data_IF_401127385788
#
_entry.id   IF_401127385788
#
_cell.length_a   1.000
_cell.length_b   1.000
_cell.length_c   1.000
_cell.angle_alpha   90.00
_cell.angle_beta   90.00
_cell.angle_gamma   90.00
#
_symmetry.space_group_name_H-M   'P 1'
#
loop_
_entity.id
_entity.type
_entity.pdbx_description
1 polymer ?
#
# COMPACT_ATOMS: atom_id res chain seq x y z
N UNK A 1 -3.43 26.93 -12.52
CA UNK A 1 -3.29 25.68 -12.89
C UNK A 1 -4.81 25.14 -12.33
N UNK A 2 -5.16 24.20 -13.30
CA UNK A 2 -6.67 23.34 -12.70
C UNK A 2 -6.51 21.88 -13.31
N UNK A 3 -7.10 21.00 -12.51
CA UNK A 3 -7.42 19.50 -12.50
C UNK A 3 -8.37 19.39 -13.89
N UNK A 4 -7.79 18.74 -15.02
CA UNK A 4 -8.60 18.57 -16.11
C UNK A 4 -8.57 17.09 -16.55
N UNK A 5 -8.41 15.94 -15.55
CA UNK A 5 -8.58 14.78 -16.19
C UNK A 5 -7.71 14.05 -14.26
N UNK A 6 -8.45 12.87 -14.09
CA UNK A 6 -8.47 11.91 -13.20
C UNK A 6 -8.34 10.64 -14.12
N UNK A 7 -7.55 9.74 -13.99
CA UNK A 7 -7.10 8.75 -14.91
C UNK A 7 -6.30 7.11 -13.63
N UNK A 8 -6.89 6.11 -13.85
CA UNK A 8 -6.68 5.41 -12.79
C UNK A 8 -5.76 4.09 -14.00
N UNK A 9 -5.12 3.25 -13.57
CA UNK A 9 -4.46 1.85 -14.03
C UNK A 9 -4.49 1.33 -13.02
N UNK A 10 -4.27 -0.31 -13.39
CA UNK A 10 -4.62 -1.59 -12.68
C UNK A 10 -3.07 -2.43 -13.18
N UNK A 11 -2.31 -2.25 -12.06
CA UNK A 11 -1.24 -2.92 -12.66
C UNK A 11 -0.96 -4.77 -11.36
N UNK A 12 -0.90 -5.28 -11.96
CA UNK A 12 -0.81 -6.79 -11.79
C UNK A 12 0.74 -6.73 -11.44
N UNK A 13 0.74 -6.56 -9.66
CA UNK A 13 2.51 -6.52 -9.16
C UNK A 13 2.45 -7.14 -7.33
N UNK A 14 2.72 -8.20 -7.28
CA UNK A 14 2.57 -8.70 -5.95
C UNK A 14 0.91 -8.24 -5.16
N UNK A 15 0.07 -8.61 -5.98
CA UNK A 15 -1.30 -8.45 -5.61
C UNK A 15 -1.72 -7.58 -7.47
N UNK A 16 -2.64 -6.55 -6.97
CA UNK A 16 -3.07 -5.49 -8.12
C UNK A 16 -2.83 -4.26 -7.31
N UNK A 17 -2.25 -3.13 -7.65
CA UNK A 17 -2.00 -2.10 -7.27
C UNK A 17 -2.88 -1.17 -8.21
N UNK A 18 -3.84 -0.39 -8.22
CA UNK A 18 -4.60 0.89 -8.50
C UNK A 18 -3.65 1.91 -8.59
N UNK A 19 -3.27 2.72 -9.84
CA UNK A 19 -2.25 3.85 -10.07
C UNK A 19 -3.38 4.66 -9.88
N UNK A 20 -3.03 6.40 -9.72
CA UNK A 20 -3.84 6.85 -9.96
C UNK A 20 -2.78 8.24 -10.28
N UNK A 21 -3.57 8.64 -11.51
CA UNK A 21 -2.62 9.74 -12.34
C UNK A 21 -4.18 11.43 -12.43
N UNK A 22 -3.41 11.69 -12.20
CA UNK A 22 -4.55 13.62 -12.15
C UNK A 22 -3.33 14.85 -13.22
N UNK A 23 -4.01 14.85 -13.92
CA UNK A 23 -3.58 16.08 -15.09
C UNK A 23 -4.49 17.01 -15.04
N UNK A 24 -3.62 18.06 -15.12
CA UNK A 24 -3.69 19.53 -15.23
C UNK A 24 -3.46 20.10 -16.74
N UNK A 25 -4.45 21.64 -16.51
CA UNK A 25 -3.99 22.10 -17.59
C UNK A 25 -2.77 22.83 -18.41
N UNK A 26 -1.90 23.02 -17.59
CA UNK A 26 -0.48 23.40 -17.16
C UNK A 26 0.39 22.36 -17.46
N UNK A 27 0.02 21.38 -17.86
CA UNK A 27 0.90 19.99 -18.52
C UNK A 27 1.46 19.01 -17.55
N UNK A 28 1.44 19.67 -16.16
CA UNK A 28 1.98 18.79 -15.06
C UNK A 28 0.87 17.85 -14.82
N UNK A 29 1.40 16.58 -14.31
CA UNK A 29 0.61 15.70 -13.61
C UNK A 29 1.18 14.83 -12.67
N UNK A 30 0.28 14.60 -11.37
CA UNK A 30 0.13 14.02 -10.19
C UNK A 30 0.24 12.45 -10.38
N UNK A 31 0.95 11.75 -9.25
CA UNK A 31 0.66 10.16 -9.19
C UNK A 31 0.30 9.37 -7.84
N UNK A 32 -0.57 9.00 -7.67
CA UNK A 32 -0.73 8.49 -6.38
C UNK A 32 -0.87 6.88 -6.70
N UNK A 33 -0.83 6.07 -5.38
CA UNK A 33 -1.39 4.61 -5.45
C UNK A 33 -2.80 4.87 -4.64
N UNK A 34 -3.85 3.76 -5.16
CA UNK A 34 -4.56 3.22 -4.11
C UNK A 34 -4.14 1.93 -3.89
N UNK A 35 -3.57 1.20 -2.63
CA UNK A 35 -3.33 -0.18 -3.20
C UNK A 35 -4.60 -0.65 -2.00
N UNK A 36 -5.57 -1.54 -2.78
CA UNK A 36 -5.74 -2.88 -1.77
C UNK A 36 -5.39 -4.34 -2.37
N UNK A 37 -4.93 -4.90 -1.70
CA UNK A 37 -5.34 -6.35 -2.20
C UNK A 37 -6.32 -7.12 -3.01
N UNK A 38 -7.07 -6.82 -2.70
CA UNK A 38 -8.52 -6.90 -3.75
C UNK A 38 -9.79 -6.04 -3.38
N UNK A 39 -10.33 -5.87 -4.24
CA UNK A 39 -11.38 -4.45 -4.64
C UNK A 39 -10.66 -3.97 -6.06
N UNK A 40 -9.59 -3.70 -6.23
CA UNK A 40 -9.11 -2.48 -7.14
C UNK A 40 -10.58 -1.95 -7.98
N UNK A 41 -11.32 -3.38 -8.78
CA UNK A 41 -12.05 -2.94 -9.28
C UNK A 41 -13.33 -1.55 -8.56
N UNK A 42 -13.69 -1.72 -7.61
CA UNK A 42 -14.23 -1.15 -6.71
C UNK A 42 -13.75 0.24 -6.74
N UNK A 43 -12.38 0.11 -6.19
CA UNK A 43 -12.12 1.73 -6.33
C UNK A 43 -11.63 2.45 -7.17
N UNK A 44 -11.30 1.71 -8.42
CA UNK A 44 -11.50 2.37 -10.37
C UNK A 44 -12.48 3.08 -10.17
N UNK A 45 -14.10 2.13 -10.19
CA UNK A 45 -15.27 3.08 -9.96
C UNK A 45 -15.73 4.28 -9.38
N UNK A 46 -15.06 4.18 -7.70
CA UNK A 46 -15.03 4.51 -6.89
C UNK A 46 -14.66 6.30 -7.58
N UNK A 47 -13.17 6.07 -7.69
CA UNK A 47 -12.44 7.33 -8.18
C UNK A 47 -12.76 8.12 -9.58
N UNK A 48 -13.47 6.88 -10.16
CA UNK A 48 -14.14 7.94 -11.69
C UNK A 48 -15.23 8.84 -11.07
N UNK A 49 -16.17 7.89 -9.78
CA UNK A 49 -17.65 8.68 -9.75
C UNK A 49 -16.75 10.47 -8.94
N UNK A 50 -15.83 10.28 -8.09
CA UNK A 50 -15.27 11.40 -7.55
C UNK A 50 -14.34 12.14 -8.09
N UNK A 51 -13.74 12.06 -9.16
CA UNK A 51 -13.78 13.05 -10.77
C UNK A 51 -14.19 13.73 -10.90
N UNK A 52 -15.44 13.93 -10.89
CA UNK A 52 -16.18 15.19 -11.65
C UNK A 52 -16.05 16.06 -10.16
N UNK A 53 -16.09 15.83 -8.99
CA UNK A 53 -15.96 16.89 -8.28
C UNK A 53 -14.40 17.66 -8.36
N UNK A 54 -13.31 17.28 -8.90
CA UNK A 54 -12.24 17.27 -8.76
C UNK A 54 -12.31 18.35 -9.87
N UNK A 55 -12.56 17.94 -11.03
CA UNK A 55 -12.61 18.71 -12.12
C UNK A 55 -12.78 20.27 -12.36
N UNK A 56 -11.65 20.96 -12.44
CA UNK A 56 -11.54 22.58 -12.49
C UNK A 56 -11.22 23.09 -10.82
N UNK A 57 -10.98 22.23 -10.16
CA UNK A 57 -9.98 22.43 -9.15
C UNK A 57 -8.70 23.16 -9.35
N UNK A 58 -8.24 23.48 -8.45
CA UNK A 58 -6.36 23.74 -7.94
C UNK A 58 -5.80 22.48 -7.43
N UNK A 59 -5.08 22.00 -8.00
CA UNK A 59 -4.57 20.66 -6.88
C UNK A 59 -3.44 21.06 -5.93
N UNK A 60 -3.45 22.68 -6.21
CA UNK A 60 -2.59 22.54 -5.16
C UNK A 60 -3.44 23.07 -3.61
N UNK A 61 -4.52 22.84 -3.50
CA UNK A 61 -5.14 23.16 -2.44
C UNK A 61 -5.52 21.63 -2.32
N UNK A 62 -4.45 20.59 -2.00
CA UNK A 62 -4.45 19.89 -1.25
C UNK A 62 -5.30 19.07 -0.16
N UNK A 63 -5.88 19.59 0.83
CA UNK A 63 -6.90 19.53 2.20
C UNK A 63 -7.64 20.09 1.54
N UNK A 64 -8.24 21.03 0.79
CA UNK A 64 -9.21 21.63 0.15
C UNK A 64 -10.36 20.37 -0.67
N UNK A 65 -9.44 19.93 -1.44
CA UNK A 65 -9.86 18.65 -2.50
C UNK A 65 -9.92 17.65 -1.00
N UNK A 66 -9.10 17.37 -0.27
CA UNK A 66 -9.53 16.20 0.72
C UNK A 66 -10.59 16.31 1.73
N UNK A 67 -11.41 17.24 1.72
CA UNK A 67 -12.32 17.66 2.60
C UNK A 67 -13.30 17.55 2.27
N UNK A 68 -13.32 18.72 0.62
CA UNK A 68 -14.70 18.71 -0.19
C UNK A 68 -14.96 17.20 -0.82
N UNK A 69 -14.20 16.12 -0.92
CA UNK A 69 -14.56 14.68 -1.10
C UNK A 69 -15.27 13.87 -0.33
N UNK A 70 -14.39 13.99 0.91
CA UNK A 70 -14.29 13.34 2.41
C UNK A 70 -16.51 14.16 2.93
N UNK A 71 -16.36 15.49 2.69
CA UNK A 71 -17.41 15.80 3.52
C UNK A 71 -19.09 15.29 2.34
N UNK A 72 -18.44 15.90 1.34
CA UNK A 72 -19.71 15.23 0.39
C UNK A 72 -19.93 13.83 0.42
N UNK A 73 -19.11 13.17 0.89
CA UNK A 73 -20.07 11.54 0.73
C UNK A 73 -19.74 11.13 2.30
N UNK A 74 -20.16 11.92 3.25
CA UNK A 74 -20.15 11.57 5.28
C UNK A 74 -20.95 10.17 4.78
N UNK A 75 -21.99 10.31 4.15
CA UNK A 75 -22.76 8.59 3.83
C UNK A 75 -22.30 7.50 3.22
N UNK A 76 -21.00 7.56 2.79
CA UNK A 76 -20.56 6.40 1.71
C UNK A 76 -18.81 5.93 2.57
N UNK A 77 -18.88 6.20 4.10
CA UNK A 77 -17.89 5.54 4.61
C UNK A 77 -16.90 6.27 4.74
N UNK A 78 -16.48 7.56 4.78
CA UNK A 78 -15.75 8.57 4.38
C UNK A 78 -14.24 7.87 5.58
N UNK A 79 -14.54 7.48 6.26
CA UNK A 79 -13.26 7.05 7.96
C UNK A 79 -12.48 6.05 7.53
N UNK A 80 -12.73 5.17 6.41
CA UNK A 80 -12.41 3.56 6.39
C UNK A 80 -12.70 3.10 5.03
N UNK A 81 -12.31 1.64 4.79
CA UNK A 81 -12.65 0.98 3.89
C UNK A 81 -11.94 1.36 2.29
N UNK A 82 -12.82 1.25 1.63
CA UNK A 82 -12.45 1.21 -0.32
C UNK A 82 -12.80 3.01 -0.20
N UNK A 83 -13.72 3.57 0.36
CA UNK A 83 -13.97 4.94 0.23
C UNK A 83 -12.13 5.82 0.43
N UNK A 84 -11.73 5.55 1.67
CA UNK A 84 -10.81 5.73 1.93
C UNK A 84 -9.18 6.03 1.59
N UNK A 85 -9.43 4.02 0.96
CA UNK A 85 -8.57 3.92 0.02
C UNK A 85 -8.14 4.69 -1.32
N UNK A 86 -9.44 4.88 -1.93
CA UNK A 86 -9.66 5.51 -3.12
C UNK A 86 -9.20 6.76 -3.36
N UNK A 87 -9.84 7.76 -1.94
CA UNK A 87 -9.23 9.41 -1.45
C UNK A 87 -7.78 9.28 -0.96
N UNK A 88 -7.33 8.29 -0.50
CA UNK A 88 -5.73 8.47 -0.68
C UNK A 88 -5.10 8.33 -2.07
N UNK A 89 -5.52 7.65 -2.78
CA UNK A 89 -5.03 7.35 -3.79
C UNK A 89 -5.06 8.99 -4.74
N UNK A 90 -6.06 9.62 -4.62
CA UNK A 90 -6.13 11.09 -5.08
C UNK A 90 -5.20 12.00 -4.00
N UNK A 91 -5.44 11.99 -3.31
CA UNK A 91 -4.91 13.04 -2.18
C UNK A 91 -2.93 13.05 -2.73
N UNK A 92 -2.25 11.73 -2.51
CA UNK A 92 -1.05 11.63 -2.71
C UNK A 92 -0.68 11.80 -4.15
N UNK A 93 -1.75 11.84 -5.18
CA UNK A 93 -1.44 12.06 -6.66
C UNK A 93 -1.36 14.12 -6.28
N UNK A 94 -2.01 14.34 -5.58
CA UNK A 94 -2.58 16.26 -4.98
C UNK A 94 -1.49 16.26 -4.84
N UNK A 95 -0.48 15.69 -4.07
CA UNK A 95 0.85 16.42 -3.35
C UNK A 95 1.63 15.88 -3.94
N UNK A 96 1.94 15.60 -4.78
CA UNK A 96 3.05 15.19 -5.77
C UNK A 96 3.04 16.11 -6.43
N UNK A 97 1.46 16.36 -7.39
CA UNK A 97 1.24 17.78 -8.12
C UNK A 97 1.87 18.99 -7.07
N UNK A 98 1.21 19.46 -6.33
CA UNK A 98 1.49 20.38 -5.60
C UNK A 98 3.18 20.81 -5.16
N UNK A 99 4.12 19.45 -4.71
CA UNK A 99 5.19 19.49 -4.86
C UNK A 99 6.22 19.49 -6.01
N UNK A 100 5.81 19.16 -7.54
CA UNK A 100 5.85 19.71 -8.62
C UNK A 100 5.72 21.20 -8.92
N UNK A 101 4.77 21.68 -9.05
CA UNK A 101 4.14 22.69 -9.18
C UNK A 101 5.40 23.76 -7.99
N UNK A 102 5.38 23.49 -7.11
CA UNK A 102 6.29 24.34 -6.05
C UNK A 102 7.79 23.80 -6.31
N UNK A 103 7.95 23.19 -7.47
CA UNK A 103 9.49 22.54 -7.79
C UNK A 103 10.38 22.47 -6.78
N UNK A 104 9.42 21.45 -6.01
CA UNK A 104 10.52 21.13 -4.83
C UNK A 104 9.70 19.47 -4.69
N UNK A 105 11.32 18.90 -3.99
CA UNK A 105 10.90 17.65 -3.40
C UNK A 105 9.45 17.59 -2.29
N UNK A 106 8.56 16.53 -2.62
CA UNK A 106 7.36 16.26 -1.37
C UNK A 106 7.89 16.30 -0.15
N UNK A 107 8.77 15.56 0.39
CA UNK A 107 9.34 15.66 1.71
C UNK A 107 10.05 16.60 2.29
N UNK A 108 9.82 17.84 1.16
CA UNK A 108 9.91 19.38 2.21
C UNK A 108 8.42 19.65 2.12
N UNK A 109 7.59 19.46 1.41
CA UNK A 109 6.13 19.88 1.68
C UNK A 109 5.46 19.12 3.09
N UNK A 110 6.33 18.13 3.57
CA UNK A 110 5.74 17.29 4.34
C UNK A 110 6.40 17.54 5.53
N UNK A 111 7.33 18.26 5.64
CA UNK A 111 7.71 19.29 7.14
C UNK A 111 9.72 18.57 6.74
N UNK A 112 10.45 18.45 5.93
CA UNK A 112 11.24 18.15 5.76
C UNK A 112 12.50 16.69 5.49
N UNK A 113 13.36 16.81 5.29
CA UNK A 113 14.16 15.48 5.61
C UNK A 113 14.75 15.07 6.44
N UNK A 114 14.21 14.02 7.01
CA UNK A 114 14.37 13.11 8.50
C UNK A 114 15.47 12.31 8.76
N UNK A 115 15.76 11.60 7.47
CA UNK A 115 16.97 10.63 7.11
C UNK A 115 17.43 10.59 5.79
N UNK A 116 18.61 10.25 5.44
CA UNK A 116 19.37 10.32 4.25
C UNK A 116 19.21 8.78 3.46
N UNK A 117 19.26 7.66 4.43
CA UNK A 117 18.95 6.51 4.43
C UNK A 117 17.92 5.80 5.47
N UNK A 118 17.28 4.72 4.22
CA UNK A 118 16.18 3.95 5.34
C UNK A 118 16.19 1.94 5.35
N UNK A 119 17.13 1.63 6.24
CA UNK A 119 17.11 0.17 6.96
C UNK A 119 15.81 -0.28 5.95
N UNK A 120 16.13 -1.22 4.98
CA UNK A 120 14.88 -2.39 4.58
C UNK A 120 15.29 -3.65 5.36
N UNK A 121 14.57 -4.38 5.39
CA UNK A 121 14.43 -5.73 5.59
C UNK A 121 13.27 -6.28 4.29
N UNK A 122 14.32 -7.49 4.64
CA UNK A 122 13.77 -8.58 3.20
C UNK A 122 12.22 -9.40 3.56
N UNK A 123 11.26 -9.14 3.36
CA UNK A 123 9.76 -9.94 3.69
C UNK A 123 10.40 -11.39 3.10
N UNK A 124 10.44 -12.42 4.07
CA UNK A 124 10.82 -13.43 3.32
C UNK A 124 9.60 -14.34 3.17
N UNK A 125 8.41 -14.06 3.85
CA UNK A 125 7.06 -14.90 3.81
C UNK A 125 6.90 -16.09 4.80
N UNK A 126 6.67 -17.16 3.71
CA UNK A 126 7.09 -19.01 4.56
C UNK A 126 8.86 -19.28 4.34
N UNK A 127 8.96 -19.01 3.63
CA UNK A 127 10.88 -19.11 3.72
C UNK A 127 10.93 -19.50 2.06
N UNK A 128 11.79 -20.61 1.77
CA UNK A 128 12.35 -21.00 -0.03
C UNK A 128 11.25 -22.02 0.02
N UNK A 129 10.66 -22.72 0.53
CA UNK A 129 9.76 -23.92 0.12
C UNK A 129 8.23 -23.35 0.32
N UNK A 130 7.68 -23.85 -0.17
CA UNK A 130 5.98 -23.49 -0.24
C UNK A 130 4.83 -24.50 1.07
N UNK A 131 5.77 -25.35 1.67
CA UNK A 131 5.53 -25.77 3.04
C UNK A 131 5.37 -24.72 4.14
N UNK A 132 6.80 -23.99 4.60
CA UNK A 132 6.63 -23.13 5.35
C UNK A 132 7.77 -23.87 6.51
N UNK A 133 8.50 -24.60 5.98
CA UNK A 133 9.06 -25.67 7.16
C UNK A 133 10.17 -24.31 7.69
N UNK A 134 10.89 -25.13 9.09
CA UNK A 134 11.98 -24.46 10.05
C UNK A 134 13.08 -24.47 8.73
N UNK A 135 13.37 -25.35 7.96
CA UNK A 135 14.51 -25.32 7.16
C UNK A 135 14.48 -24.01 6.04
N UNK A 136 13.54 -24.44 5.68
CA UNK A 136 13.02 -23.42 4.39
C UNK A 136 13.43 -22.09 4.79
N UNK A 137 12.57 -21.57 6.50
CA UNK A 137 12.74 -20.35 6.63
C UNK A 137 14.64 -20.62 7.38
N UNK A 138 15.22 -20.91 7.64
CA UNK A 138 16.95 -20.86 7.95
C UNK A 138 17.50 -20.74 6.62
N UNK A 139 17.22 -21.09 5.52
CA UNK A 139 17.63 -20.92 4.16
C UNK A 139 17.30 -20.03 3.34
N UNK A 140 15.81 -19.54 3.63
CA UNK A 140 15.88 -17.88 3.10
C UNK A 140 16.58 -16.80 3.78
N UNK A 141 16.51 -16.98 5.66
CA UNK A 141 17.31 -16.25 5.89
C UNK A 141 18.81 -16.02 5.51
N UNK A 142 19.66 -16.99 5.52
CA UNK A 142 20.85 -17.36 5.51
C UNK A 142 21.00 -16.50 3.61
N UNK A 143 20.52 -16.69 2.94
CA UNK A 143 20.23 -16.11 1.61
C UNK A 143 20.40 -14.22 1.70
N UNK A 144 19.39 -14.02 2.78
CA UNK A 144 19.33 -12.97 2.37
C UNK A 144 19.94 -11.81 3.41
N UNK A 145 20.63 -12.87 4.61
CA UNK A 145 21.82 -12.25 5.14
C UNK A 145 22.87 -12.02 4.31
N UNK A 146 23.26 -12.69 3.59
CA UNK A 146 24.22 -13.10 2.60
C UNK A 146 24.41 -11.90 1.42
N UNK A 147 22.77 -11.57 1.09
CA UNK A 147 22.32 -10.39 0.10
C UNK A 147 22.78 -8.81 0.50
N UNK A 148 23.31 -9.25 2.23
CA UNK A 148 23.12 -7.99 2.59
C UNK A 148 22.07 -7.30 3.80
N UNK A 149 21.02 -7.70 4.09
CA UNK A 149 20.09 -7.44 4.73
C UNK A 149 20.42 -7.68 6.75
N UNK A 150 19.67 -6.77 6.98
CA UNK A 150 20.37 -6.96 8.51
C UNK A 150 19.01 -6.95 9.52
N UNK A 151 17.67 -6.80 8.97
CA UNK A 151 16.83 -7.49 9.08
C UNK A 151 15.55 -8.20 8.00
N UNK A 152 14.97 -9.26 9.01
CA UNK A 152 14.16 -10.26 8.06
C UNK A 152 12.36 -10.17 8.37
N UNK A 153 11.80 -10.01 7.48
CA UNK A 153 10.48 -10.73 8.35
C UNK A 153 9.77 -11.82 7.76
N UNK A 154 9.45 -12.79 8.57
CA UNK A 154 8.51 -14.04 8.25
C UNK A 154 7.06 -14.05 8.72
N UNK A 155 6.56 -14.80 8.18
CA UNK A 155 5.05 -15.28 7.87
C UNK A 155 5.33 -16.49 8.94
N UNK A 156 4.59 -16.44 10.38
CA UNK A 156 5.16 -17.65 11.10
C UNK A 156 3.91 -18.69 11.10
N UNK A 157 2.48 -18.34 11.07
CA UNK A 157 1.23 -18.73 10.84
C UNK A 157 0.73 -19.13 9.20
N UNK A 158 1.45 -20.82 9.48
CA UNK A 158 0.95 -21.35 8.14
C UNK A 158 -0.14 -21.98 7.81
N UNK A 159 -1.21 -21.15 7.24
CA UNK A 159 -2.09 -21.79 6.60
C UNK A 159 -2.81 -22.69 5.73
N UNK A 160 -1.38 -23.80 5.52
CA UNK A 160 -1.19 -24.66 4.81
C UNK A 160 -0.58 -25.88 5.90
N UNK A 161 -0.83 -25.24 7.07
CA UNK A 161 -0.45 -26.41 8.18
C UNK A 161 -1.28 -28.00 8.27
N UNK A 162 -0.62 -29.21 7.97
CA UNK A 162 -1.42 -30.11 7.88
C UNK A 162 -2.41 -30.96 9.17
N UNK A 163 -2.20 -29.90 10.06
CA UNK A 163 -2.81 -30.00 11.79
C UNK A 163 -3.66 -28.86 11.65
N UNK A 164 -3.84 -27.64 10.51
CA UNK A 164 -5.05 -26.72 10.93
C UNK A 164 -6.17 -26.87 11.43
N UNK A 165 -6.27 -26.21 12.46
CA UNK A 165 -7.77 -26.33 13.10
C UNK A 165 -8.89 -25.22 12.71
N UNK A 166 -7.96 -23.96 12.67
CA UNK A 166 -8.85 -22.79 12.04
C UNK A 166 -8.71 -22.42 10.68
N UNK A 167 -10.18 -22.70 9.55
CA UNK A 167 -9.46 -22.51 8.54
C UNK A 167 -9.40 -20.99 8.30
N UNK A 168 -10.29 -20.41 9.03
CA UNK A 168 -10.01 -19.07 9.52
C UNK A 168 -9.18 -18.13 10.09
N UNK A 169 -8.29 -19.13 10.67
CA UNK A 169 -7.18 -18.33 11.18
C UNK A 169 -6.69 -17.44 12.95
N UNK A 170 -8.30 -17.67 13.31
CA UNK A 170 -8.59 -16.89 14.65
C UNK A 170 -7.82 -17.46 16.15
N UNK A 171 -7.64 -18.89 15.77
CA UNK A 171 -7.40 -19.56 16.79
C UNK A 171 -5.98 -20.68 16.05
N UNK A 172 -4.96 -21.27 16.90
CA UNK A 172 -4.21 -22.02 16.98
C UNK A 172 -4.49 -23.12 18.00
N UNK A 173 -3.87 -24.02 17.18
CA UNK A 173 -3.73 -25.64 18.20
C UNK A 173 -2.34 -25.25 18.62
N UNK A 174 -1.96 -26.41 20.10
CA UNK A 174 -0.70 -26.66 20.39
C UNK A 174 0.24 -27.20 18.86
N UNK A 175 -0.26 -27.96 18.51
CA UNK A 175 0.76 -28.29 16.75
C UNK A 175 1.11 -27.26 16.25
N UNK A 176 0.34 -26.23 15.95
CA UNK A 176 0.66 -25.30 15.08
C UNK A 176 1.52 -23.99 15.93
N UNK A 177 1.23 -23.96 17.46
CA UNK A 177 1.92 -23.10 18.12
C UNK A 177 3.43 -23.76 17.77
N UNK A 178 3.59 -25.15 18.19
CA UNK A 178 4.78 -25.86 18.28
C UNK A 178 5.53 -25.63 16.76
N UNK A 179 4.72 -25.55 15.48
CA UNK A 179 5.74 -25.09 13.88
C UNK A 179 5.94 -23.68 14.18
N UNK A 180 5.34 -22.73 14.59
CA UNK A 180 5.70 -21.50 14.50
C UNK A 180 7.00 -21.20 15.52
N UNK A 181 6.91 -22.10 16.69
CA UNK A 181 8.41 -21.92 17.77
C UNK A 181 9.68 -22.26 16.97
N UNK A 182 9.12 -23.31 15.94
CA UNK A 182 10.65 -24.27 15.34
C UNK A 182 10.66 -23.52 14.22
N UNK A 183 9.74 -22.51 13.54
CA UNK A 183 9.94 -21.47 12.37
C UNK A 183 10.92 -20.23 12.98
N UNK A 184 11.00 -20.25 14.10
CA UNK A 184 11.46 -18.80 14.58
C UNK A 184 13.11 -19.29 15.23
N UNK A 185 12.87 -20.03 16.48
CA UNK A 185 14.28 -20.99 16.35
C UNK A 185 15.42 -21.47 15.12
N UNK A 186 14.65 -21.81 13.73
CA UNK A 186 15.34 -21.73 12.82
C UNK A 186 16.17 -20.77 12.12
N UNK A 187 16.02 -19.68 12.62
CA UNK A 187 16.16 -18.03 11.95
C UNK A 187 17.16 -17.38 12.63
#
# INVERSE_FOLDING_TARGET
MKIVNVKTAVVAYHGKATLVRIDTDEGLSGYGEANPDAGAAAIVGLISELKAELIGEDPRNVEYCWEKLRRNHVFSGPQGGIFLIALSGIEIALWDLAAKAAGQPLYRLLGGKFRDRIRLYADCGDGDDASGSPEGCATRARRMVNDGFTALKFDIDNLRHPAKFDAANHTANAAEVRSMVERVAAV
#
